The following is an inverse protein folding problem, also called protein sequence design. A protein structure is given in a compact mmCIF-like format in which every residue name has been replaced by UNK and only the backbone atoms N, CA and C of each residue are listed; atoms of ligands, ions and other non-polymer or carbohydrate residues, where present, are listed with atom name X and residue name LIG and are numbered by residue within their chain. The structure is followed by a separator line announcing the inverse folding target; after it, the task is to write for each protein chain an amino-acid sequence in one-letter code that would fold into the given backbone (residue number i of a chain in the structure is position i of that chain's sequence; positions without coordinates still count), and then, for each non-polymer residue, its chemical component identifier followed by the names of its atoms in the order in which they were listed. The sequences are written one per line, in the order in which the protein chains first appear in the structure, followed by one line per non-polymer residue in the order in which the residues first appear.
data_IF_594052345503
#
_entry.id   IF_594052345503
#
_cell.length_a   1.000
_cell.length_b   1.000
_cell.length_c   1.000
_cell.angle_alpha   90.00
_cell.angle_beta   90.00
_cell.angle_gamma   90.00
#
_symmetry.space_group_name_H-M   'P 1'
#
loop_
_entity.id
_entity.type
_entity.pdbx_description
1 polymer ?
#
# COMPACT_ATOMS: atom_id res chain seq x y z
N UNK A 1 18.08 -0.71 12.40
CA UNK A 1 16.88 -1.94 12.43
C UNK A 1 17.00 -2.49 14.08
N UNK A 2 15.53 -2.08 14.67
CA UNK A 2 15.59 -2.88 15.95
C UNK A 2 14.48 -3.90 16.03
N UNK A 3 14.75 -4.96 17.00
CA UNK A 3 13.94 -5.99 17.01
C UNK A 3 13.47 -5.90 18.80
N UNK A 4 12.37 -6.02 19.02
CA UNK A 4 11.25 -6.19 19.83
C UNK A 4 10.17 -7.11 20.00
N UNK A 5 9.41 -7.82 20.61
CA UNK A 5 8.72 -8.55 21.41
C UNK A 5 6.84 -7.60 21.48
N UNK A 6 6.11 -7.72 20.78
CA UNK A 6 4.64 -7.22 21.26
C UNK A 6 3.74 -8.09 21.28
N UNK A 7 3.24 -8.32 22.84
CA UNK A 7 2.01 -8.99 22.85
C UNK A 7 0.99 -8.74 22.16
N UNK A 8 0.37 -10.06 21.74
CA UNK A 8 -0.50 -9.50 20.58
C UNK A 8 -2.02 -8.90 21.30
N UNK A 9 -2.35 -9.09 22.27
CA UNK A 9 -3.07 -8.64 23.34
C UNK A 9 -2.81 -6.93 23.22
N UNK A 10 -1.44 -6.34 23.59
CA UNK A 10 -1.11 -5.29 23.79
C UNK A 10 -1.29 -4.05 21.96
N UNK A 11 -1.49 -4.50 20.93
CA UNK A 11 -1.85 -4.00 19.79
C UNK A 11 -2.97 -3.26 19.44
N UNK A 12 -4.44 -3.52 19.72
CA UNK A 12 -5.33 -2.58 20.40
C UNK A 12 -4.60 -0.81 21.02
N UNK A 13 -4.25 -1.21 22.11
CA UNK A 13 -3.21 -0.09 22.66
C UNK A 13 -2.53 0.57 22.20
N UNK A 14 -1.44 -0.06 21.25
CA UNK A 14 -0.20 0.52 20.17
C UNK A 14 -1.26 1.59 19.04
N UNK A 15 -2.65 0.77 18.71
CA UNK A 15 -3.39 1.40 17.58
C UNK A 15 -3.47 2.60 18.38
N UNK A 16 -4.19 2.16 19.50
CA UNK A 16 -4.89 3.71 20.19
C UNK A 16 -4.43 5.31 20.64
N UNK A 17 -2.86 4.62 20.54
CA UNK A 17 -1.74 5.58 21.53
C UNK A 17 -1.07 6.40 19.59
N UNK A 18 -1.43 5.08 18.39
CA UNK A 18 -1.39 6.00 17.41
C UNK A 18 -2.12 6.65 16.66
N UNK A 19 -3.33 6.31 16.99
CA UNK A 19 -4.68 7.30 16.48
C UNK A 19 -4.73 8.75 17.09
N UNK A 20 -4.34 9.18 18.47
CA UNK A 20 -4.15 9.75 19.19
C UNK A 20 -3.30 11.09 18.10
N UNK A 21 -1.85 10.40 17.45
CA UNK A 21 -0.95 11.18 16.78
C UNK A 21 -1.00 11.54 15.28
N UNK A 22 -1.43 10.28 14.78
CA UNK A 22 -1.84 9.92 13.49
C UNK A 22 -2.83 9.83 13.12
N UNK A 23 -3.38 9.74 11.47
CA UNK A 23 -4.68 9.75 10.75
C UNK A 23 -4.43 8.01 10.27
N UNK A 24 -4.82 7.18 11.27
CA UNK A 24 -4.73 5.75 11.18
C UNK A 24 -5.48 5.46 10.03
N UNK A 25 -5.19 4.43 9.51
CA UNK A 25 -5.65 3.34 8.18
C UNK A 25 -5.84 2.09 8.60
N UNK A 26 -6.51 1.01 8.71
CA UNK A 26 -6.52 0.35 9.06
C UNK A 26 -7.42 -0.68 8.65
N UNK A 27 -7.57 -2.00 8.43
CA UNK A 27 -8.11 -2.71 8.06
C UNK A 27 -9.78 -2.87 8.30
N UNK A 28 -10.77 -2.93 8.32
CA UNK A 28 -12.16 -2.72 8.99
C UNK A 28 -13.06 -3.44 7.85
N UNK A 29 -13.79 -4.21 8.32
CA UNK A 29 -14.77 -4.84 7.39
C UNK A 29 -15.91 -4.28 7.21
N UNK A 30 -15.94 -4.08 5.68
CA UNK A 30 -17.24 -3.43 5.04
C UNK A 30 -17.85 -4.68 4.27
N UNK A 31 -19.37 -4.68 4.82
CA UNK A 31 -20.21 -5.99 4.53
C UNK A 31 -19.55 -7.46 4.24
N UNK A 32 -19.30 -7.87 3.41
CA UNK A 32 -18.77 -9.59 3.45
C UNK A 32 -16.97 -9.24 3.39
N UNK A 33 -16.66 -7.85 2.91
CA UNK A 33 -15.38 -7.53 2.23
C UNK A 33 -14.39 -6.85 3.64
N UNK A 34 -13.04 -7.10 3.21
CA UNK A 34 -12.66 -5.83 4.09
C UNK A 34 -11.80 -5.06 2.90
N UNK A 35 -11.78 -3.95 4.04
CA UNK A 35 -11.10 -3.11 3.41
C UNK A 35 -10.35 -1.99 4.09
N UNK A 36 -9.62 -1.31 3.76
CA UNK A 36 -8.85 0.01 4.45
C UNK A 36 -10.04 0.82 4.66
N UNK A 37 -9.67 1.45 5.91
CA UNK A 37 -10.23 2.77 5.79
C UNK A 37 -9.89 3.73 7.48
N UNK A 38 -9.70 4.68 7.86
CA UNK A 38 -9.75 5.93 8.55
C UNK A 38 -10.33 5.43 9.20
N UNK A 39 -9.66 4.61 10.57
CA UNK A 39 -9.93 4.48 12.15
C UNK A 39 -9.65 5.63 13.16
N UNK A 40 -10.53 6.00 14.09
CA UNK A 40 -10.57 6.52 15.47
C UNK A 40 -9.90 5.99 16.41
N UNK A 41 -10.02 4.69 16.25
CA UNK A 41 -9.72 3.69 17.39
C UNK A 41 -9.14 2.29 17.09
N UNK A 42 -8.62 2.01 17.93
CA UNK A 42 -8.53 0.22 17.46
C UNK A 42 -9.83 -0.75 17.33
N UNK A 43 -11.00 0.44 17.84
CA UNK A 43 -12.21 -0.35 17.72
C UNK A 43 -12.92 -0.64 16.15
N UNK A 44 -13.22 -1.79 16.26
CA UNK A 44 -13.95 -1.78 14.62
C UNK A 44 -12.52 -3.08 13.74
N UNK A 45 -11.56 -2.92 14.15
CA UNK A 45 -10.39 -2.89 13.15
C UNK A 45 -10.16 -4.52 13.59
N UNK A 46 -9.83 -4.97 12.00
CA UNK A 46 -9.90 -6.64 11.83
C UNK A 46 -8.79 -7.27 12.05
N UNK A 47 -9.07 -8.06 12.96
CA UNK A 47 -7.74 -8.97 13.20
C UNK A 47 -6.49 -9.11 11.72
N UNK A 48 -5.47 -9.59 11.90
CA UNK A 48 -4.15 -10.14 10.96
C UNK A 48 -4.81 -10.88 10.56
N UNK A 49 -5.02 -11.67 11.72
CA UNK A 49 -5.87 -13.50 11.34
C UNK A 49 -7.00 -13.60 10.96
N UNK A 50 -7.74 -12.60 10.85
CA UNK A 50 -9.45 -12.49 10.04
C UNK A 50 -9.81 -12.56 8.52
N UNK A 51 -8.40 -12.34 7.67
CA UNK A 51 -8.26 -12.08 6.51
C UNK A 51 -6.89 -12.04 5.66
N UNK A 52 -7.03 -13.13 4.32
CA UNK A 52 -5.34 -12.93 4.09
C UNK A 52 -5.00 -11.43 3.00
N UNK A 53 -5.90 -10.69 2.35
CA UNK A 53 -5.87 -9.42 1.78
C UNK A 53 -7.17 -8.75 1.92
N UNK A 54 -6.91 -7.37 2.28
CA UNK A 54 -8.01 -6.53 1.96
C UNK A 54 -8.59 -6.59 0.51
N UNK A 55 -9.64 -6.26 0.32
CA UNK A 55 -10.21 -6.02 -1.57
C UNK A 55 -9.31 -4.98 -2.00
N UNK A 56 -8.65 -3.74 -1.77
CA UNK A 56 -8.19 -2.80 -2.32
C UNK A 56 -6.99 -2.74 -1.58
N UNK A 57 -6.01 -2.14 -2.33
CA UNK A 57 -4.58 -1.98 -2.22
C UNK A 57 -4.77 -0.22 -1.61
N UNK A 58 -3.63 -0.28 -0.19
CA UNK A 58 -3.09 0.80 0.32
C UNK A 58 -2.85 2.15 -0.62
N UNK A 59 -2.70 1.58 -1.83
CA UNK A 59 -2.26 2.48 -3.12
C UNK A 59 -2.91 3.57 -3.30
N UNK A 60 -4.61 3.51 -2.40
CA UNK A 60 -5.51 4.49 -2.64
C UNK A 60 -4.91 5.78 -1.92
N UNK A 61 -4.28 5.40 -0.81
CA UNK A 61 -3.99 6.63 0.44
C UNK A 61 -2.82 7.74 -0.05
N UNK A 62 -1.85 6.30 -1.11
CA UNK A 62 -0.87 7.44 -1.45
C UNK A 62 -1.01 8.17 -2.73
N UNK A 63 -1.62 7.34 -3.28
CA UNK A 63 -2.29 8.01 -5.10
C UNK A 63 -3.56 7.96 -4.93
N UNK A 64 -4.66 9.30 -4.66
CA UNK A 64 -6.15 9.11 -4.74
C UNK A 64 -6.83 9.27 -6.31
N UNK A 65 -7.64 8.18 -6.15
CA UNK A 65 -8.61 8.27 -7.32
C UNK A 65 -8.90 9.62 -8.09
N UNK A 66 -8.58 10.54 -7.16
CA UNK A 66 -8.87 12.12 -7.89
C UNK A 66 -8.08 13.02 -6.94
N UNK A 67 -7.28 13.79 -7.31
CA UNK A 67 -6.27 14.87 -7.08
C UNK A 67 -6.45 15.74 -8.14
N UNK A 68 -6.72 16.93 -7.20
CA UNK A 68 -6.97 18.17 -8.12
C UNK A 68 -5.10 18.58 -7.80
N UNK A 69 -5.03 19.02 -9.41
CA UNK A 69 -3.33 19.67 -10.10
C UNK A 69 -2.93 20.61 -9.59
N UNK A 70 -4.14 21.40 -10.09
CA UNK A 70 -3.89 22.89 -10.38
C UNK A 70 -5.35 23.43 -10.06
N UNK A 71 -5.72 25.21 -9.20
CA UNK A 71 -6.98 25.83 -9.54
C UNK A 71 -6.87 26.89 -10.57
N UNK A 72 -7.23 27.15 -11.33
CA UNK A 72 -7.25 28.00 -12.20
C UNK A 72 -8.33 29.09 -12.22
N UNK A 73 -8.23 30.24 -13.02
CA UNK A 73 -9.35 31.20 -12.48
C UNK A 73 -8.84 32.43 -14.01
N UNK A 74 -9.60 32.34 -14.74
CA UNK A 74 -9.24 33.34 -16.52
C UNK A 74 -10.43 34.51 -16.20
N UNK A 75 -9.95 36.02 -16.13
CA UNK A 75 -9.69 37.09 -16.24
C UNK A 75 -9.56 37.77 -17.73
N UNK A 76 -9.99 39.34 -17.62
CA UNK A 76 -9.46 40.22 -19.11
C UNK A 76 -7.94 40.44 -18.94
N UNK A 77 -7.29 39.79 -17.58
CA UNK A 77 -5.66 40.31 -17.20
C UNK A 77 -4.66 39.40 -17.77
N UNK A 78 -5.70 37.93 -17.93
CA UNK A 78 -4.73 36.80 -17.82
C UNK A 78 -5.39 35.85 -17.17
N UNK A 79 -4.50 34.43 -16.85
CA UNK A 79 -5.25 33.24 -16.20
C UNK A 79 -4.25 33.00 -14.93
N UNK A 80 -4.99 33.39 -13.93
CA UNK A 80 -4.61 33.06 -12.15
C UNK A 80 -4.81 31.29 -12.41
N UNK A 81 -3.47 31.20 -11.78
CA UNK A 81 -3.00 29.85 -11.44
C UNK A 81 -2.73 29.57 -10.15
N UNK A 82 -3.28 28.46 -9.40
CA UNK A 82 -3.02 28.42 -8.00
C UNK A 82 -2.85 26.90 -7.24
N UNK A 83 -1.52 26.48 -6.95
CA UNK A 83 -1.48 24.99 -6.16
C UNK A 83 -2.45 24.96 -5.37
N UNK A 84 -2.96 23.84 -5.55
CA UNK A 84 -4.20 23.03 -4.50
C UNK A 84 -3.94 23.37 -3.29
N UNK A 85 -4.49 23.31 -2.43
CA UNK A 85 -4.60 23.13 -0.39
C UNK A 85 -4.55 21.51 -0.42
N UNK A 86 -3.37 20.55 -1.08
CA UNK A 86 -3.17 19.47 -0.31
C UNK A 86 -3.01 18.99 0.77
N UNK A 87 -3.51 19.09 1.52
CA UNK A 87 -3.02 18.48 3.22
C UNK A 87 -2.45 17.42 2.53
N UNK A 88 -1.62 17.00 3.61
CA UNK A 88 -0.68 15.57 3.82
C UNK A 88 -0.48 15.34 5.29
N UNK A 89 -1.42 15.29 6.11
CA UNK A 89 -1.47 14.84 7.55
C UNK A 89 -0.72 13.46 7.93
N UNK A 90 -0.14 13.82 9.13
CA UNK A 90 1.19 12.79 9.39
C UNK A 90 0.31 11.34 9.70
N UNK A 91 0.39 10.07 8.62
CA UNK A 91 -0.63 8.90 8.51
C UNK A 91 0.00 7.59 8.61
N UNK A 92 -0.44 6.89 9.60
CA UNK A 92 -0.34 5.73 9.47
C UNK A 92 -0.99 4.49 8.97
N UNK A 93 -0.57 3.90 8.41
CA UNK A 93 -1.18 2.37 7.66
C UNK A 93 -1.21 1.21 8.38
N UNK A 94 -1.71 0.36 8.82
CA UNK A 94 -1.85 -0.53 9.66
C UNK A 94 -2.46 -2.10 9.09
N UNK A 95 -1.35 -3.23 9.28
CA UNK A 95 -2.38 -4.31 8.89
C UNK A 95 -1.85 -4.60 6.95
N UNK A 96 -1.35 -4.26 6.18
CA UNK A 96 -0.27 -4.07 4.55
C UNK A 96 -0.23 -5.16 4.91
N UNK A 97 -0.25 -6.18 4.00
CA UNK A 97 0.62 -7.62 3.85
C UNK A 97 1.84 -6.77 2.68
N UNK A 98 2.85 -7.52 3.30
CA UNK A 98 4.42 -6.93 2.51
C UNK A 98 4.19 -7.10 1.04
N UNK A 99 3.98 -7.51 0.18
CA UNK A 99 3.14 -7.51 -1.04
C UNK A 99 2.54 -6.35 -1.55
N UNK A 100 1.65 -5.70 -0.73
CA UNK A 100 1.12 -4.47 -0.66
C UNK A 100 2.14 -3.29 -0.65
N UNK A 101 2.82 -3.60 0.05
CA UNK A 101 4.20 -2.55 0.70
C UNK A 101 4.81 -2.64 -0.01
N UNK A 102 5.53 -3.65 -0.45
CA UNK A 102 6.45 -3.68 -1.67
C UNK A 102 5.95 -3.59 -3.17
N UNK A 103 4.94 -2.46 -3.14
CA UNK A 103 4.66 -1.50 -4.22
C UNK A 103 5.08 -0.09 -4.17
N UNK A 104 4.99 0.10 -2.96
CA UNK A 104 5.69 1.80 -2.66
C UNK A 104 6.66 2.01 -3.00
N UNK A 105 7.65 1.00 -3.35
CA UNK A 105 9.08 1.33 -3.48
C UNK A 105 8.81 1.66 -5.37
N UNK A 106 8.17 0.51 -6.28
CA UNK A 106 8.15 0.55 -7.78
C UNK A 106 7.16 2.08 -8.14
N UNK A 107 6.66 2.19 -7.09
CA UNK A 107 5.91 3.66 -7.25
C UNK A 107 6.58 4.94 -7.09
N UNK A 108 7.02 4.60 -6.43
CA UNK A 108 8.45 5.76 -5.76
C UNK A 108 9.31 6.31 -7.49
N UNK A 109 10.17 4.52 -7.88
CA UNK A 109 10.59 4.78 -8.83
C UNK A 109 9.99 5.33 -10.11
N UNK A 110 8.94 5.24 -9.98
CA UNK A 110 8.00 5.70 -11.35
C UNK A 110 7.85 7.45 -11.06
N UNK A 111 7.14 7.53 -9.89
CA UNK A 111 6.57 9.19 -9.72
C UNK A 111 8.42 9.80 -8.96
N UNK A 112 9.27 9.35 -9.29
CA UNK A 112 10.26 10.04 -9.64
C UNK A 112 11.27 9.42 -10.50
N UNK A 113 11.11 8.89 -11.72
CA UNK A 113 11.70 8.62 -12.80
C UNK A 113 12.28 9.95 -13.71
N UNK A 114 11.48 11.06 -14.34
CA UNK A 114 11.95 12.27 -15.09
C UNK A 114 11.39 13.79 -14.14
N UNK A 115 10.18 13.28 -13.32
CA UNK A 115 9.92 14.80 -12.55
C UNK A 115 9.70 13.65 -11.03
N UNK A 116 10.14 14.54 -9.92
CA UNK A 116 9.64 14.16 -9.19
C UNK A 116 8.85 14.98 -8.38
N UNK A 117 7.14 13.85 -8.26
CA UNK A 117 5.82 14.54 -8.18
C UNK A 117 5.41 14.71 -6.41
N UNK A 118 5.08 15.87 -6.87
CA UNK A 118 5.53 16.50 -5.28
C UNK A 118 4.52 16.00 -4.82
N UNK A 119 3.37 16.06 -5.04
CA UNK A 119 2.21 15.10 -4.48
C UNK A 119 1.99 13.82 -3.85
N UNK A 120 3.18 12.75 -4.41
CA UNK A 120 3.17 11.68 -3.94
C UNK A 120 4.04 11.75 -2.99
N UNK A 121 5.46 12.62 -3.37
CA UNK A 121 6.10 11.98 -2.30
C UNK A 121 6.00 13.39 -0.91
N UNK A 122 5.33 13.87 -0.67
CA UNK A 122 4.98 15.13 0.70
C UNK A 122 4.04 13.93 0.86
N UNK A 123 3.01 13.01 0.39
CA UNK A 123 2.35 11.86 1.03
C UNK A 123 2.88 10.99 1.55
N UNK A 124 3.93 10.21 0.61
CA UNK A 124 4.92 9.07 0.77
C UNK A 124 5.67 9.09 2.23
N UNK A 125 6.39 10.60 2.44
CA UNK A 125 6.65 11.40 3.54
C UNK A 125 6.12 11.34 4.60
N UNK A 126 4.82 12.01 4.40
CA UNK A 126 3.82 12.09 5.89
C UNK A 126 3.48 10.52 6.20
N UNK A 127 3.65 9.52 5.74
CA UNK A 127 2.91 7.76 5.61
C UNK A 127 3.83 7.06 6.15
N UNK A 128 3.55 6.62 7.09
CA UNK A 128 4.12 5.47 7.77
C UNK A 128 3.16 4.01 7.53
N UNK A 129 4.55 3.41 6.71
CA UNK A 129 3.65 2.28 6.77
C UNK A 129 4.27 0.68 7.58
N UNK A 130 3.23 -0.01 8.64
CA UNK A 130 3.06 -0.90 9.29
C UNK A 130 2.70 -1.90 8.78
N UNK A 131 3.32 -3.20 8.52
CA UNK A 131 2.88 -4.31 7.81
C UNK A 131 3.19 -5.12 8.27
N UNK A 132 1.77 -6.61 8.38
CA UNK A 132 2.32 -7.52 8.97
C UNK A 132 1.95 -8.91 8.05
N UNK A 133 3.18 -9.41 8.67
CA UNK A 133 3.94 -10.91 7.49
C UNK A 133 2.90 -11.62 7.69
N UNK A 134 2.95 -13.11 6.41
CA UNK A 134 1.72 -13.53 6.39
C UNK A 134 1.77 -14.94 6.67
N UNK A 135 1.63 -15.78 7.77
CA UNK A 135 1.28 -16.89 8.54
C UNK A 135 0.91 -17.58 6.92
N UNK A 136 0.00 -17.58 6.61
CA UNK A 136 -0.92 -18.34 5.94
C UNK A 136 -0.96 -17.57 4.46
N UNK A 137 -1.40 -18.66 3.25
CA UNK A 137 -1.64 -17.61 1.75
C UNK A 137 -3.32 -18.19 1.58
N UNK A 138 -3.91 -18.09 0.43
CA UNK A 138 -4.60 -18.49 -0.48
C UNK A 138 -4.22 -19.06 -1.76
N UNK A 139 -5.36 -19.44 -2.44
CA UNK A 139 -5.06 -20.15 -3.92
C UNK A 139 -4.80 -18.54 -4.91
N UNK A 140 -4.84 -17.52 -4.55
CA UNK A 140 -4.67 -16.42 -5.30
C UNK A 140 -3.40 -15.47 -4.97
N UNK A 141 -2.57 -15.95 -4.07
CA UNK A 141 -1.41 -15.47 -3.69
C UNK A 141 -0.39 -15.39 -4.81
N UNK A 142 0.44 -14.97 -4.95
CA UNK A 142 1.72 -15.65 -6.21
C UNK A 142 2.58 -14.99 -5.61
N UNK A 143 3.29 -13.96 -4.20
CA UNK A 143 4.20 -12.94 -4.19
C UNK A 143 5.79 -13.26 -4.22
N UNK A 144 5.76 -14.44 -4.47
CA UNK A 144 7.22 -14.91 -4.21
C UNK A 144 7.37 -15.36 -5.99
N UNK A 145 6.44 -15.52 -7.03
CA UNK A 145 6.26 -15.96 -8.46
C UNK A 145 7.09 -14.66 -8.73
N UNK A 146 6.85 -13.22 -8.21
CA UNK A 146 7.10 -12.17 -8.79
C UNK A 146 8.57 -11.47 -7.69
N UNK A 147 8.97 -12.13 -7.28
CA UNK A 147 10.62 -11.87 -6.35
C UNK A 147 10.17 -11.29 -4.77
N UNK A 148 8.88 -11.44 -4.40
CA UNK A 148 8.78 -11.21 -3.00
C UNK A 148 8.83 -11.79 -2.22
N UNK A 149 7.60 -11.92 -0.77
CA UNK A 149 8.10 -12.98 0.65
C UNK A 149 7.03 -12.45 0.81
N UNK A 150 6.23 -13.63 1.67
CA UNK A 150 5.55 -13.49 2.59
C UNK A 150 5.71 -12.57 4.40
N UNK A 151 7.40 -12.73 4.42
CA UNK A 151 7.89 -12.13 5.46
C UNK A 151 9.12 -10.62 4.35
N UNK A 152 8.36 -10.56 3.69
CA UNK A 152 9.03 -9.14 2.98
C UNK A 152 9.25 -7.94 3.70
N UNK A 153 10.24 -7.23 3.81
CA UNK A 153 10.64 -6.23 4.28
C UNK A 153 10.04 -4.53 3.57
N UNK A 154 10.50 -5.21 2.23
CA UNK A 154 10.31 -3.66 0.93
C UNK A 154 9.03 -2.80 1.13
N UNK A 155 9.18 -1.59 1.21
CA UNK A 155 8.21 -0.53 1.13
C UNK A 155 7.56 -0.44 2.53
N UNK A 156 7.92 -1.43 3.74
CA UNK A 156 7.58 -0.99 4.81
C UNK A 156 8.65 -0.32 6.12
N UNK A 157 7.64 0.43 7.26
CA UNK A 157 8.64 1.47 7.93
C UNK A 157 8.69 0.12 9.49
N UNK A 158 7.51 -0.80 9.67
CA UNK A 158 7.73 -1.29 10.79
C UNK A 158 7.07 -2.86 9.94
N UNK A 159 7.82 -4.08 10.31
CA UNK A 159 7.06 -5.13 9.99
C UNK A 159 6.69 -5.81 11.11
N UNK A 160 5.44 -6.29 11.22
CA UNK A 160 5.32 -7.37 12.30
C UNK A 160 5.01 -8.56 11.93
N UNK A 161 5.47 -9.25 12.89
CA UNK A 161 5.70 -11.09 11.85
C UNK A 161 4.96 -11.80 13.41
N UNK A 162 3.77 -12.46 13.63
CA UNK A 162 2.80 -13.45 14.31
C UNK A 162 4.20 -14.12 14.55
N UNK A 163 4.54 -14.59 15.53
CA UNK A 163 5.22 -15.98 15.73
C UNK A 163 4.18 -16.75 16.55
N UNK A 164 3.32 -16.54 17.27
CA UNK A 164 2.31 -17.78 17.88
C UNK A 164 1.11 -16.49 17.99
N UNK A 165 0.19 -17.24 19.19
CA UNK A 165 -1.60 -16.51 19.04
C UNK A 165 -1.06 -15.42 19.99
N UNK A 166 -0.06 -15.12 20.91
CA UNK A 166 0.23 -14.05 21.64
C UNK A 166 1.37 -13.16 21.58
N UNK A 167 2.53 -13.07 20.48
CA UNK A 167 3.75 -12.64 20.27
C UNK A 167 3.36 -12.56 18.81
N UNK A 168 4.03 -11.21 18.08
CA UNK A 168 4.43 -10.61 17.35
C UNK A 168 5.78 -9.82 17.44
N UNK A 169 6.56 -9.98 16.64
CA UNK A 169 8.64 -9.50 16.44
C UNK A 169 7.85 -8.70 15.87
N UNK A 170 8.50 -7.50 15.95
CA UNK A 170 8.44 -6.09 15.77
C UNK A 170 9.87 -5.30 15.30
N UNK A 171 10.13 -5.51 14.10
CA UNK A 171 11.17 -5.20 13.35
C UNK A 171 11.04 -3.79 12.69
N UNK A 172 11.34 -3.04 13.34
CA UNK A 172 11.38 -1.03 13.01
C UNK A 172 12.58 -0.93 11.98
N UNK A 173 12.01 -1.20 10.89
CA UNK A 173 12.82 -0.72 9.39
C UNK A 173 13.68 0.35 9.45
N UNK A 174 12.77 1.84 9.66
CA UNK A 174 13.17 2.88 9.40
C UNK A 174 12.61 3.98 10.89
N UNK A 175 13.26 5.09 10.97
CA UNK A 175 13.08 6.09 11.98
C UNK A 175 11.55 5.79 12.04
N UNK A 176 10.69 6.14 10.55
CA UNK A 176 9.40 5.98 11.07
C UNK A 176 8.73 4.93 11.83
N UNK A 177 9.15 3.56 11.50
CA UNK A 177 8.76 2.74 12.09
C UNK A 177 9.32 2.67 13.74
N UNK A 178 10.53 3.07 14.32
CA UNK A 178 11.16 3.44 15.53
C UNK A 178 10.09 4.31 16.24
N UNK A 179 9.61 5.64 15.41
CA UNK A 179 8.85 6.09 16.06
C UNK A 179 7.26 5.68 16.51
N UNK A 180 6.96 4.61 15.63
CA UNK A 180 5.86 3.82 16.03
C UNK A 180 5.61 3.03 17.86
N UNK A 181 6.95 2.24 17.58
CA UNK A 181 7.60 1.32 18.63
C UNK A 181 7.82 2.46 19.54
N UNK A 182 8.17 3.78 19.21
CA UNK A 182 8.10 4.63 20.68
C UNK A 182 7.03 5.84 21.15
N UNK A 183 6.19 5.06 20.33
CA UNK A 183 4.71 5.41 20.72
C UNK A 183 4.40 5.43 22.58
N UNK A 184 4.63 3.91 22.28
CA UNK A 184 4.59 3.39 23.96
C UNK A 184 5.14 2.44 23.93
N UNK A 185 6.68 2.87 24.48
CA UNK A 185 7.84 1.57 24.74
C UNK A 185 7.60 0.22 25.60
N UNK A 186 6.87 0.97 26.50
CA UNK A 186 6.22 -0.29 27.91
C UNK A 186 5.79 -1.56 27.01
N UNK A 187 4.97 -1.41 26.02
CA UNK A 187 4.07 -2.44 25.04
C UNK A 187 5.33 -3.40 24.47
N UNK A 188 5.99 -3.25 24.35
CA UNK A 188 7.40 -4.09 23.66
C UNK A 188 8.55 -4.47 24.54
N UNK A 189 9.02 -5.14 24.56
CA UNK A 189 9.82 -6.10 25.45
C UNK A 189 11.37 -6.55 24.69
N UNK A 190 12.20 -6.88 25.36
CA UNK A 190 13.34 -7.58 24.73
C UNK A 190 13.37 -9.17 24.32
N UNK A 191 13.85 -9.19 22.96
CA UNK A 191 13.19 -10.32 22.50
C UNK A 191 13.63 -11.05 21.05
N UNK A 192 13.81 -12.30 20.79
CA UNK A 192 13.99 -12.70 19.63
C UNK A 192 12.75 -13.78 19.51
N UNK A 193 13.02 -13.48 17.59
CA UNK A 193 12.09 -14.85 17.01
C UNK A 193 12.61 -15.02 15.69
N UNK A 194 11.91 -16.36 15.38
CA UNK A 194 12.46 -16.55 13.68
C UNK A 194 11.22 -16.30 12.90
N UNK A 195 11.58 -15.12 12.17
CA UNK A 195 10.24 -14.89 11.29
C UNK A 195 10.64 -15.58 9.91
N UNK A 196 11.32 -16.53 9.87
CA UNK A 196 11.41 -17.36 8.84
C UNK A 196 10.97 -18.60 8.75
N UNK A 197 10.98 -19.09 10.24
CA UNK A 197 9.96 -20.88 10.83
C UNK A 197 8.46 -20.27 10.71
N UNK A 198 8.23 -18.28 11.30
CA UNK A 198 6.87 -18.09 11.13
C UNK A 198 5.90 -18.23 10.10
N UNK A 199 7.04 -17.50 9.00
CA UNK A 199 6.42 -17.90 7.57
C UNK A 199 6.26 -18.63 6.81
N UNK A 200 7.08 -19.89 7.16
CA UNK A 200 7.34 -21.09 6.52
C UNK A 200 6.35 -21.73 5.32
N UNK A 201 4.93 -21.54 6.46
CA UNK A 201 3.80 -22.74 6.20
C UNK A 201 3.40 -21.76 4.96
N UNK A 202 3.28 -21.05 5.00
CA UNK A 202 2.77 -19.57 3.85
C UNK A 202 3.57 -19.71 2.80
N UNK A 203 5.30 -19.87 2.86
CA UNK A 203 5.83 -19.77 2.18
C UNK A 203 5.95 -20.85 0.98
N UNK A 204 5.79 -22.35 1.63
CA UNK A 204 5.78 -23.65 1.00
C UNK A 204 4.43 -23.82 0.56
N UNK A 205 3.55 -22.95 0.76
CA UNK A 205 1.77 -23.22 -0.05
C UNK A 205 1.96 -22.01 -1.28
N UNK A 206 3.33 -21.18 -1.05
CA UNK A 206 3.33 -20.52 -2.90
C UNK A 206 4.10 -21.08 -3.77
N UNK A 207 3.52 -20.50 -5.35
CA UNK A 207 4.00 -21.00 -6.23
C UNK A 207 5.67 -21.11 -6.43
N UNK A 208 6.51 -21.51 -7.03
CA UNK A 208 7.66 -20.78 -7.30
C UNK A 208 8.03 -19.67 -8.01
N UNK A 209 8.93 -19.27 -7.51
CA UNK A 209 9.30 -18.05 -8.27
C UNK A 209 9.65 -18.44 -9.97
N UNK A 210 8.99 -17.42 -10.82
CA UNK A 210 8.94 -17.18 -12.37
C UNK A 210 10.63 -16.84 -12.19
N UNK A 211 11.13 -16.96 -13.88
CA UNK A 211 12.35 -16.21 -14.16
C UNK A 211 11.79 -15.03 -15.20
N UNK A 212 11.73 -14.26 -14.15
CA UNK A 212 11.56 -12.80 -14.80
C UNK A 212 12.17 -12.22 -15.69
N UNK A 213 13.36 -12.53 -15.57
CA UNK A 213 14.49 -12.36 -17.02
C UNK A 213 13.89 -12.60 -18.42
N UNK A 214 13.89 -14.12 -18.28
CA UNK A 214 13.23 -14.59 -19.42
C UNK A 214 12.19 -14.68 -19.89
N UNK A 215 11.12 -14.02 -18.72
CA UNK A 215 9.68 -13.36 -19.09
C UNK A 215 9.53 -12.22 -19.85
N UNK A 216 10.44 -11.58 -19.25
CA UNK A 216 10.53 -10.29 -19.79
C UNK A 216 11.43 -9.99 -21.47
N UNK A 217 12.45 -10.87 -21.50
CA UNK A 217 13.14 -10.95 -22.68
C UNK A 217 11.75 -11.89 -24.09
N UNK A 218 10.95 -12.84 -23.39
CA UNK A 218 9.82 -13.12 -24.14
C UNK A 218 8.67 -12.09 -24.89
N UNK A 219 8.41 -11.43 -23.33
CA UNK A 219 7.89 -10.02 -23.83
C UNK A 219 8.36 -9.26 -24.88
N UNK A 220 9.30 -9.10 -24.65
CA UNK A 220 9.97 -8.02 -25.54
C UNK A 220 9.83 -8.45 -27.18
N UNK A 221 9.85 -9.13 -27.59
CA UNK A 221 9.89 -9.70 -28.66
C UNK A 221 8.45 -10.27 -29.65
N UNK A 222 7.44 -10.73 -28.63
CA UNK A 222 6.24 -11.20 -28.58
C UNK A 222 5.07 -10.47 -28.57
N UNK A 223 5.42 -8.97 -28.47
CA UNK A 223 4.47 -7.84 -28.22
C UNK A 223 2.55 -8.30 -29.33
N UNK A 224 3.16 -8.42 -30.72
CA UNK A 224 1.65 -8.89 -31.22
C UNK A 224 1.40 -10.34 -32.12
N UNK A 225 2.28 -11.42 -30.65
CA UNK A 225 1.61 -12.96 -30.25
C UNK A 225 0.45 -13.40 -30.40
N UNK A 226 -0.20 -13.88 -31.33
CA UNK A 226 -1.64 -14.25 -30.83
C UNK A 226 -1.85 -14.91 -29.89
N UNK A 227 -0.97 -15.59 -28.80
CA UNK A 227 -1.23 -15.42 -27.34
C UNK A 227 -2.44 -14.85 -26.81
N UNK A 228 -2.33 -13.48 -26.98
CA UNK A 228 -2.89 -12.46 -26.26
C UNK A 228 -4.35 -12.09 -26.44
N UNK A 229 -4.47 -12.74 -27.73
CA UNK A 229 -6.05 -12.81 -28.40
C UNK A 229 -7.05 -13.72 -27.04
N UNK A 230 -6.99 -14.87 -27.10
CA UNK A 230 -7.71 -15.32 -25.95
C UNK A 230 -7.63 -14.72 -24.39
N UNK A 231 -6.83 -13.92 -24.15
CA UNK A 231 -6.50 -13.04 -23.00
C UNK A 231 -7.06 -11.83 -23.03
N UNK A 232 -7.07 -10.78 -23.84
CA UNK A 232 -7.73 -9.81 -24.36
C UNK A 232 -9.40 -9.94 -24.32
N UNK A 233 -10.18 -10.73 -24.64
CA UNK A 233 -11.42 -10.75 -24.79
C UNK A 233 -11.91 -11.55 -23.83
N UNK A 234 -11.14 -11.64 -22.69
CA UNK A 234 -11.90 -11.56 -21.28
C UNK A 234 -12.17 -10.72 -20.61
N UNK A 235 -11.16 -9.13 -20.80
CA UNK A 235 -10.78 -8.29 -20.79
C UNK A 235 -12.59 -7.02 -20.93
N UNK A 236 -13.40 -6.97 -19.94
CA UNK A 236 -14.49 -6.14 -19.96
C UNK A 236 -14.52 -4.61 -20.27
N UNK A 237 -13.03 -4.03 -20.05
CA UNK A 237 -12.87 -2.83 -19.94
C UNK A 237 -13.55 -2.09 -18.95
N UNK A 238 -13.75 -2.95 -17.42
CA UNK A 238 -14.63 -2.43 -16.34
C UNK A 238 -13.43 -1.66 -15.76
N UNK A 239 -12.12 -1.16 -15.95
CA UNK A 239 -11.15 -0.53 -15.19
C UNK A 239 -10.95 -1.48 -13.54
N UNK A 240 -11.31 -2.60 -13.46
CA UNK A 240 -11.38 -3.03 -11.71
C UNK A 240 -9.34 -3.20 -11.67
N UNK A 241 -9.07 -3.46 -12.80
CA UNK A 241 -7.33 -3.62 -12.16
C UNK A 241 -6.79 -2.56 -11.96
N UNK A 242 -7.12 -1.32 -11.54
CA UNK A 242 -6.70 -0.38 -10.99
C UNK A 242 -6.97 0.03 -9.69
N UNK A 243 -8.25 -0.26 -9.18
CA UNK A 243 -8.21 -0.52 -7.68
C UNK A 243 -7.52 -1.71 -7.26
N UNK A 244 -7.09 -2.65 -7.54
CA UNK A 244 -6.15 -3.89 -7.30
C UNK A 244 -4.75 -3.93 -7.43
N UNK A 245 -4.56 -3.49 -8.39
CA UNK A 245 -3.26 -3.68 -8.78
C UNK A 245 -2.89 -2.54 -7.85
N UNK A 246 -1.59 -2.82 -6.90
CA UNK A 246 -0.65 -1.49 -5.99
C UNK A 246 0.23 -0.89 -6.70
N UNK A 247 0.81 -1.34 -8.13
CA UNK A 247 1.20 -0.79 -9.04
C UNK A 247 0.85 0.17 -10.01
N UNK A 248 -0.42 -0.04 -10.29
CA UNK A 248 -1.63 0.52 -11.36
C UNK A 248 -1.24 2.27 -10.99
N UNK A 249 -0.80 3.09 -12.17
CA UNK A 249 -0.66 4.33 -12.23
C UNK A 249 -1.27 5.15 -13.58
N UNK A 250 -1.80 4.21 -14.53
CA UNK A 250 -2.37 4.92 -15.17
C UNK A 250 -3.39 5.85 -14.67
N UNK A 251 -3.63 7.29 -15.15
CA UNK A 251 -4.48 8.67 -15.05
C UNK A 251 -4.56 9.44 -16.35
N UNK A 252 -5.53 9.95 -15.91
CA UNK A 252 -5.97 10.69 -16.76
C UNK A 252 -6.10 12.12 -16.11
N UNK A 253 -5.95 13.45 -17.20
CA UNK A 253 -6.19 14.39 -16.53
C UNK A 253 -6.89 15.54 -17.63
N UNK A 254 -7.83 16.00 -16.66
CA UNK A 254 -8.93 16.59 -16.95
C UNK A 254 -9.75 18.06 -15.94
N UNK A 255 -9.93 18.63 -17.13
CA UNK A 255 -10.26 20.13 -16.57
C UNK A 255 -12.00 20.21 -15.69
N UNK A 256 -12.24 20.37 -14.80
CA UNK A 256 -13.60 20.58 -14.20
C UNK A 256 -13.46 21.84 -13.89
N UNK A 257 -14.54 22.50 -14.49
CA UNK A 257 -15.32 23.70 -14.22
C UNK A 257 -16.37 24.25 -15.34
N UNK A 258 -15.43 25.49 -15.58
CA UNK A 258 -16.34 26.34 -16.41
C UNK A 258 -15.29 27.05 -17.39
N UNK A 259 -16.02 27.75 -18.20
CA UNK A 259 -15.12 28.12 -19.24
C UNK A 259 -14.06 29.36 -18.26
N UNK A 260 -14.31 29.85 -17.28
CA UNK A 260 -13.61 31.34 -16.85
C UNK A 260 -12.84 30.54 -15.47
N UNK A 261 -13.73 29.58 -14.92
CA UNK A 261 -12.60 29.00 -13.09
C UNK A 261 -12.87 27.54 -13.24
N UNK A 262 -11.91 26.46 -12.69
CA UNK A 262 -11.83 25.23 -12.75
C UNK A 262 -11.23 24.66 -11.71
N UNK A 263 -10.68 23.29 -11.82
CA UNK A 263 -9.73 22.68 -11.45
C UNK A 263 -9.09 21.75 -12.23
N UNK A 264 -7.66 21.43 -12.69
CA UNK A 264 -6.77 20.50 -13.46
C UNK A 264 -7.07 19.48 -12.53
N UNK A 265 -7.41 17.99 -12.74
CA UNK A 265 -7.60 16.90 -11.72
C UNK A 265 -7.16 15.95 -12.41
N UNK A 266 -6.51 14.84 -12.04
CA UNK A 266 -5.50 13.80 -11.91
C UNK A 266 -6.81 12.76 -11.33
N UNK A 267 -7.43 11.82 -12.26
CA UNK A 267 -8.35 10.90 -11.71
C UNK A 267 -7.25 9.66 -12.37
N UNK A 268 -7.73 8.55 -11.50
CA UNK A 268 -7.12 7.01 -12.37
C UNK A 268 -8.04 7.04 -13.41
N UNK A 269 -7.28 6.03 -14.17
CA UNK A 269 -7.56 5.28 -15.66
C UNK A 269 -7.03 4.23 -15.68
N UNK A 270 -7.63 3.81 -16.61
CA UNK A 270 -7.25 2.14 -16.99
C UNK A 270 -6.76 2.32 -18.63
N UNK A 271 -5.41 1.26 -18.62
CA UNK A 271 -4.79 1.46 -19.54
C UNK A 271 -5.63 0.13 -20.64
N UNK A 272 -6.77 0.98 -21.19
CA UNK A 272 -7.42 0.40 -21.62
C UNK A 272 -7.03 0.49 -23.94
#
# INVERSE_FOLDING_TARGET
MSIRLLQASSLPSLLDAAAAQYRVIAPVREDELIDFAVVASSDGIVSHRDYVNPRQSIKQFLFPKSEPLLAYEASKDGVDVQEPDAEMPKTLIFGCRPCDASSLPIMDALYGWDYRDSFWFRRREATTVVAVACTRCDESCFCTALGGSPCGTAGADLLLTPLDDDRLLAEALTDKGKAVVDLDASLFAEGEGDKDAACKDALDALPPALDLDAVAAWLAEHFEDDHWAPWSYKCWGCGCCTFLCPTCHCFDIVDEGSYRKGQRRRNWDACQ
#
